data_IF_192556324146
#
_entry.id   IF_192556324146
#
_cell.length_a   1.000
_cell.length_b   1.000
_cell.length_c   1.000
_cell.angle_alpha   90.00
_cell.angle_beta   90.00
_cell.angle_gamma   90.00
#
_symmetry.space_group_name_H-M   'P 1'
#
loop_
_entity.id
_entity.type
_entity.pdbx_description
1 polymer ?
#
# COMPACT_ATOMS: atom_id res chain seq x y z
N UNK A 1 17.91 7.02 0.63
CA UNK A 1 17.77 6.31 -0.34
C UNK A 1 16.17 6.35 -0.88
N UNK A 2 15.89 6.63 -2.24
CA UNK A 2 15.39 7.03 -2.24
C UNK A 2 13.62 6.00 -2.18
N UNK A 3 13.38 4.66 -1.70
CA UNK A 3 12.77 4.06 -1.05
C UNK A 3 12.23 4.68 0.35
N UNK A 4 13.05 5.33 0.92
CA UNK A 4 12.69 5.99 2.33
C UNK A 4 12.05 7.25 1.87
N UNK A 5 12.17 8.34 1.07
CA UNK A 5 11.60 9.25 0.57
C UNK A 5 10.41 9.21 -0.07
N UNK A 6 9.90 8.02 -0.60
CA UNK A 6 8.49 7.88 -1.31
C UNK A 6 7.98 7.18 0.49
N UNK A 7 8.30 6.66 1.12
CA UNK A 7 7.90 6.01 1.89
C UNK A 7 7.33 7.44 3.04
N UNK A 8 8.61 8.23 3.16
CA UNK A 8 8.20 9.68 3.85
C UNK A 8 7.12 10.60 3.25
N UNK A 9 7.22 10.16 1.77
CA UNK A 9 5.89 10.99 1.18
C UNK A 9 4.32 10.37 1.26
N UNK A 10 4.45 9.00 1.29
CA UNK A 10 3.03 8.04 1.81
C UNK A 10 2.72 8.41 3.34
N UNK A 11 3.55 8.09 4.18
CA UNK A 11 3.54 8.68 5.83
C UNK A 11 3.11 10.19 6.41
N UNK A 12 3.62 11.00 5.08
CA UNK A 12 2.99 12.71 5.05
C UNK A 12 1.25 12.73 5.07
N UNK A 13 0.79 11.57 4.09
CA UNK A 13 -0.70 11.74 4.74
C UNK A 13 -1.09 10.76 5.71
N UNK A 14 -2.26 12.28 6.69
CA UNK A 14 -2.84 11.69 7.83
C UNK A 14 -4.21 11.08 7.22
N UNK A 15 -4.12 9.72 6.21
CA UNK A 15 -5.21 9.40 5.54
C UNK A 15 -5.71 8.06 6.82
N UNK A 16 -6.07 8.63 7.89
CA UNK A 16 -7.18 7.95 9.03
C UNK A 16 -8.27 7.84 8.37
N UNK A 17 -8.78 6.45 9.01
CA UNK A 17 -9.83 5.94 7.94
C UNK A 17 -11.16 6.57 8.03
N UNK A 18 -11.08 7.16 8.63
CA UNK A 18 -12.39 8.46 8.76
C UNK A 18 -12.45 9.48 7.85
N UNK A 19 -10.90 9.79 7.37
CA UNK A 19 -10.70 10.75 6.36
C UNK A 19 -10.71 10.22 4.92
N UNK A 20 -11.96 9.33 4.13
CA UNK A 20 -11.56 8.97 2.89
C UNK A 20 -11.15 9.47 1.93
N UNK A 21 -11.22 11.15 2.15
CA UNK A 21 -10.78 11.95 1.04
C UNK A 21 -9.17 11.74 0.88
N UNK A 22 -8.50 11.83 2.44
CA UNK A 22 -6.51 11.72 2.40
C UNK A 22 -6.57 10.16 2.55
N UNK A 23 -7.58 9.43 2.50
CA UNK A 23 -7.44 7.95 2.06
C UNK A 23 -7.28 7.67 0.72
N UNK A 24 -8.31 8.70 -0.49
CA UNK A 24 -7.49 8.71 -2.05
C UNK A 24 -6.64 9.39 -2.17
N UNK A 25 -6.56 10.07 -1.71
CA UNK A 25 -4.82 10.95 -1.82
C UNK A 25 -4.16 10.55 -1.85
N UNK A 26 -3.56 9.50 -0.47
CA UNK A 26 -2.52 8.45 -0.29
C UNK A 26 -2.56 7.19 -1.48
N UNK A 27 -3.94 6.74 -2.01
CA UNK A 27 -3.88 5.74 -2.83
C UNK A 27 -3.20 6.35 -4.40
N UNK A 28 -4.03 7.71 -4.48
CA UNK A 28 -3.48 8.29 -5.07
C UNK A 28 -1.93 8.47 -5.56
N UNK A 29 -1.35 8.78 -4.72
CA UNK A 29 0.42 9.14 -4.02
C UNK A 29 0.88 7.48 -4.81
N UNK A 30 0.21 6.11 -4.14
CA UNK A 30 1.35 5.27 -4.33
C UNK A 30 0.39 4.48 -5.99
N UNK A 31 -0.21 5.06 -6.43
CA UNK A 31 -0.55 4.66 -8.04
C UNK A 31 0.19 5.36 -8.63
N UNK A 32 0.82 6.34 -8.28
CA UNK A 32 1.21 7.24 -9.15
C UNK A 32 2.69 6.94 -9.22
N UNK A 33 3.24 6.70 -8.05
CA UNK A 33 4.44 6.24 -7.64
C UNK A 33 4.88 4.75 -8.84
N UNK A 34 4.01 3.96 -8.60
CA UNK A 34 3.73 2.80 -9.14
C UNK A 34 4.09 2.98 -11.11
N UNK A 35 3.00 3.95 -10.88
CA UNK A 35 2.70 4.43 -12.75
C UNK A 35 4.59 5.04 -13.12
N UNK A 36 5.13 5.78 -12.12
CA UNK A 36 6.05 6.02 -12.45
C UNK A 36 7.23 5.01 -12.78
N UNK A 37 7.17 3.89 -12.47
CA UNK A 37 8.07 2.81 -12.30
C UNK A 37 7.63 1.60 -13.74
N UNK A 38 6.63 2.44 -14.42
CA UNK A 38 5.99 1.55 -15.27
C UNK A 38 5.10 0.49 -15.35
N UNK A 39 5.00 0.19 -13.96
CA UNK A 39 3.93 -1.12 -14.11
C UNK A 39 2.06 -0.65 -14.30
N UNK A 40 1.25 -1.62 -14.77
CA UNK A 40 -0.05 -0.98 -14.88
C UNK A 40 -0.60 -0.70 -13.92
N UNK A 41 -1.72 -0.13 -13.73
CA UNK A 41 -2.06 0.58 -12.84
C UNK A 41 -3.80 0.36 -13.24
N UNK A 42 -5.01 0.24 -11.76
CA UNK A 42 -6.57 0.53 -12.27
C UNK A 42 -6.70 1.11 -10.89
N UNK A 43 -8.03 1.83 -11.16
CA UNK A 43 -8.75 2.50 -10.16
C UNK A 43 -9.96 2.14 -9.98
N UNK A 44 -10.59 1.54 -9.34
CA UNK A 44 -11.99 1.38 -8.70
C UNK A 44 -12.61 2.42 -9.13
N UNK A 45 -13.86 2.34 -9.82
CA UNK A 45 -15.05 3.07 -9.83
C UNK A 45 -15.40 4.51 -8.93
N UNK A 46 -14.98 3.98 -7.67
CA UNK A 46 -15.55 4.30 -6.48
C UNK A 46 -13.98 5.46 -5.70
N UNK A 47 -13.51 5.17 -6.57
CA UNK A 47 -11.56 5.77 -5.84
C UNK A 47 -11.13 5.29 -4.38
N UNK A 48 -11.70 4.33 -3.99
CA UNK A 48 -11.17 3.78 -2.60
C UNK A 48 -10.66 2.38 -2.61
N UNK A 49 -10.02 1.76 -3.78
CA UNK A 49 -9.48 1.10 -3.93
C UNK A 49 -8.37 0.54 -5.19
N UNK A 50 -6.98 0.43 -5.50
CA UNK A 50 -6.33 0.66 -6.48
C UNK A 50 -5.40 -0.74 -6.93
N UNK A 51 -4.96 -0.62 -8.14
CA UNK A 51 -4.70 -1.87 -8.59
C UNK A 51 -3.14 -1.45 -9.29
N UNK A 52 -2.26 -2.46 -8.89
CA UNK A 52 -0.96 -2.09 -9.77
C UNK A 52 -0.92 -3.95 -10.36
N UNK A 53 -0.32 -3.87 -11.22
CA UNK A 53 -0.32 -5.38 -11.74
C UNK A 53 0.82 -5.34 -12.49
N UNK A 54 1.68 -6.98 -12.53
CA UNK A 54 2.75 -7.06 -13.13
C UNK A 54 2.52 -8.71 -13.68
N UNK A 55 3.26 -8.50 -14.86
CA UNK A 55 3.21 -10.32 -15.79
C UNK A 55 1.67 -10.51 -16.48
N UNK A 56 2.02 -11.71 -17.03
CA UNK A 56 0.61 -12.21 -18.11
C UNK A 56 0.52 -13.75 -17.21
N UNK A 57 -0.79 -13.73 -17.11
CA UNK A 57 -0.72 -15.68 -17.00
C UNK A 57 -2.49 -16.09 -16.65
N UNK A 58 -3.14 -16.96 -16.81
CA UNK A 58 -4.29 -17.11 -16.21
C UNK A 58 -4.34 -17.61 -15.01
N UNK A 59 -3.60 -17.10 -13.90
CA UNK A 59 -3.38 -17.35 -12.58
C UNK A 59 -3.03 -15.96 -11.67
N UNK A 60 -3.83 -15.59 -10.86
CA UNK A 60 -3.31 -14.26 -10.46
C UNK A 60 -2.70 -14.53 -8.93
N UNK A 61 -1.87 -14.15 -8.46
CA UNK A 61 -1.17 -14.01 -7.13
C UNK A 61 -1.77 -12.32 -6.85
N UNK A 62 -2.41 -12.30 -5.60
CA UNK A 62 -2.83 -11.01 -5.10
C UNK A 62 -2.14 -11.23 -3.71
N UNK A 63 -1.95 -9.72 -3.92
CA UNK A 63 -0.98 -8.71 -2.47
C UNK A 63 -1.75 -7.85 -1.98
N UNK A 64 -2.31 -8.13 -0.88
CA UNK A 64 -3.91 -6.93 -0.41
C UNK A 64 -2.80 -6.42 0.91
N UNK A 65 -3.03 -5.31 0.54
CA UNK A 65 -2.45 -3.94 1.57
C UNK A 65 -3.48 -2.65 1.89
N UNK A 66 -3.24 -2.09 2.49
CA UNK A 66 -4.03 -0.62 2.81
C UNK A 66 -2.74 0.59 2.99
N UNK A 67 -3.33 1.48 3.10
CA UNK A 67 -2.97 2.90 3.09
C UNK A 67 -3.55 3.94 4.20
N UNK A 68 -5.07 3.57 4.51
CA UNK A 68 -5.60 4.19 5.87
C UNK A 68 -4.98 3.96 6.99
N UNK A 69 -5.15 4.26 8.05
CA UNK A 69 -4.02 4.25 9.25
C UNK A 69 -5.24 4.57 10.54
N UNK A 70 -5.21 3.78 11.38
CA UNK A 70 -5.76 4.14 13.00
C UNK A 70 -5.24 5.93 13.08
N UNK A 71 -6.03 6.28 14.22
CA UNK A 71 -5.64 7.47 14.70
C UNK A 71 -4.25 7.56 15.64
N UNK A 72 -3.88 8.25 15.57
CA UNK A 72 -2.61 8.75 16.14
C UNK A 72 -2.94 9.02 17.78
N UNK A 73 -4.09 9.07 17.79
CA UNK A 73 -4.26 9.16 19.35
C UNK A 73 -3.78 10.83 19.99
N UNK A 74 -3.56 10.69 21.30
CA UNK A 74 -2.79 11.46 22.36
C UNK A 74 -1.53 11.92 21.65
N UNK A 75 -1.11 12.84 20.62
CA UNK A 75 0.17 13.42 20.01
C UNK A 75 1.18 13.93 21.16
N UNK A 76 0.95 13.97 22.55
CA UNK A 76 1.75 14.54 23.70
C UNK A 76 2.91 13.20 23.75
N UNK A 77 2.51 11.57 23.53
CA UNK A 77 2.82 10.44 23.66
C UNK A 77 3.68 9.79 22.41
N UNK A 78 3.93 10.70 21.56
CA UNK A 78 4.77 10.38 20.54
C UNK A 78 5.78 11.48 20.55
N UNK A 79 6.75 10.32 20.33
CA UNK A 79 8.42 11.00 20.56
C UNK A 79 8.67 11.79 19.21
N UNK A 80 8.10 11.39 18.29
CA UNK A 80 8.24 12.01 16.94
C UNK A 80 6.86 12.10 16.49
N UNK A 81 6.74 13.03 15.40
CA UNK A 81 6.01 13.25 14.62
C UNK A 81 5.54 11.84 14.09
N UNK A 82 4.03 11.52 14.51
CA UNK A 82 3.74 10.51 13.43
C UNK A 82 3.34 10.21 12.03
N UNK A 83 3.27 11.70 11.36
CA UNK A 83 2.93 11.98 9.67
C UNK A 83 4.22 12.25 9.34
N UNK A 84 5.48 12.16 9.85
CA UNK A 84 6.61 12.00 9.30
C UNK A 84 7.46 11.56 9.29
N UNK A 85 8.16 10.44 8.78
CA UNK A 85 9.02 9.44 8.55
C UNK A 85 10.61 9.97 9.36
N UNK A 86 10.68 9.55 10.56
CA UNK A 86 11.60 9.75 11.43
C UNK A 86 13.25 8.30 11.73
N UNK A 87 13.89 8.83 11.36
CA UNK A 87 14.96 7.52 11.50
C UNK A 87 15.74 8.12 12.90
N UNK A 88 15.52 7.05 13.50
CA UNK A 88 16.81 7.01 15.15
C UNK A 88 17.18 5.94 15.17
N UNK A 89 18.48 5.99 15.62
CA UNK A 89 19.51 4.31 16.11
C UNK A 89 19.05 3.31 15.41
N UNK A 90 18.72 3.61 13.89
CA UNK A 90 18.68 2.27 12.90
C UNK A 90 16.67 1.47 13.02
N UNK A 91 15.95 2.74 13.44
CA UNK A 91 14.70 2.45 13.36
C UNK A 91 14.01 3.38 12.89
N UNK A 92 12.78 3.28 11.96
CA UNK A 92 12.03 3.81 11.39
C UNK A 92 10.40 4.28 11.98
N UNK A 93 10.33 5.35 12.62
CA UNK A 93 9.48 5.90 13.31
C UNK A 93 8.05 6.73 12.56
N UNK A 94 6.83 6.34 12.88
CA UNK A 94 5.81 7.31 11.81
C UNK A 94 4.48 6.17 11.70
N UNK A 95 3.31 6.71 12.02
CA UNK A 95 2.39 6.04 11.84
C UNK A 95 1.83 5.82 10.33
N UNK A 96 1.60 4.38 10.27
CA UNK A 96 1.46 3.20 9.25
C UNK A 96 2.90 2.44 8.93
N UNK A 97 3.91 2.89 9.70
CA UNK A 97 5.24 2.26 9.40
C UNK A 97 5.49 0.87 9.03
N UNK A 98 4.57 0.52 9.75
CA UNK A 98 4.20 -1.62 10.13
C UNK A 98 3.10 -1.89 9.08
N UNK A 99 1.60 -0.54 9.72
CA UNK A 99 0.98 -1.25 9.42
C UNK A 99 0.31 0.24 8.50
N UNK A 100 -0.18 -0.16 7.56
CA UNK A 100 0.32 -0.98 6.45
C UNK A 100 1.53 -0.17 4.73
N UNK A 101 1.82 1.15 5.58
CA UNK A 101 2.32 1.95 4.06
C UNK A 101 3.64 1.88 4.31
N UNK A 102 4.56 0.59 4.97
CA UNK A 102 5.65 0.24 4.94
C UNK A 102 5.80 -1.12 4.38
N UNK A 103 4.94 -1.68 4.07
CA UNK A 103 4.24 -2.93 3.54
C UNK A 103 4.41 -2.40 2.22
N UNK A 104 2.98 -1.52 1.88
CA UNK A 104 2.68 -0.89 0.72
C UNK A 104 3.73 -0.93 -0.24
N UNK A 105 4.49 0.23 0.31
CA UNK A 105 5.89 0.38 -0.35
C UNK A 105 7.27 -0.30 -0.64
N UNK A 106 7.00 -1.67 0.63
CA UNK A 106 7.91 -2.66 0.47
C UNK A 106 7.16 -3.33 -1.19
N UNK A 107 6.80 -3.71 -1.20
CA UNK A 107 5.57 -4.68 -1.79
C UNK A 107 5.88 -3.72 -3.58
N UNK A 108 5.71 -2.62 -3.41
CA UNK A 108 6.06 -1.83 -4.73
C UNK A 108 7.23 -1.91 -5.13
N UNK A 109 8.26 -1.55 -4.35
CA UNK A 109 9.83 -1.91 -4.93
C UNK A 109 9.84 -2.99 -5.28
N UNK A 110 9.84 -4.27 -4.61
CA UNK A 110 9.50 -5.62 -5.04
C UNK A 110 8.81 -5.81 -6.32
N UNK A 111 7.77 -5.16 -6.49
CA UNK A 111 7.29 -5.23 -8.06
C UNK A 111 8.59 -4.60 -9.37
N UNK A 112 9.07 -3.08 -8.52
CA UNK A 112 9.93 -2.52 -9.40
C UNK A 112 11.33 -3.62 -9.93
N UNK A 113 11.55 -4.25 -9.02
CA UNK A 113 12.63 -4.78 -9.04
C UNK A 113 12.41 -6.02 -9.78
N UNK A 114 11.53 -6.96 -9.72
CA UNK A 114 11.11 -7.85 -10.54
C UNK A 114 10.83 -7.44 -11.78
N UNK A 115 10.48 -6.17 -12.44
CA UNK A 115 10.40 -5.66 -13.50
C UNK A 115 11.69 -5.33 -14.38
N UNK A 116 12.51 -4.95 -13.59
CA UNK A 116 13.54 -4.01 -14.27
C UNK A 116 14.88 -5.19 -14.64
N UNK A 117 14.74 -6.26 -13.49
CA UNK A 117 15.48 -7.09 -13.65
C UNK A 117 14.84 -8.67 -15.21
N UNK A 118 13.53 -8.28 -15.59
CA UNK A 118 13.16 -8.50 -16.17
C UNK A 118 13.06 -10.30 -15.98
N UNK A 119 12.69 -10.39 -14.58
CA UNK A 119 12.13 -11.62 -14.11
C UNK A 119 11.34 -12.65 -14.14
N UNK A 120 11.55 -13.67 -15.48
CA UNK A 120 9.98 -14.95 -15.93
C UNK A 120 9.21 -14.75 -14.81
N UNK A 121 8.17 -14.24 -15.36
CA UNK A 121 6.59 -14.47 -14.54
C UNK A 121 5.95 -15.98 -15.03
N UNK A 122 5.12 -16.61 -14.14
CA UNK A 122 4.50 -18.03 -14.74
C UNK A 122 2.96 -17.46 -14.13
N UNK A 123 2.98 -16.13 -13.66
CA UNK A 123 1.52 -15.86 -13.07
C UNK A 123 1.40 -14.28 -13.28
N UNK A 124 0.41 -13.69 -13.01
CA UNK A 124 0.20 -12.50 -12.98
C UNK A 124 0.25 -11.87 -11.57
N UNK A 125 1.21 -10.94 -10.71
CA UNK A 125 1.25 -10.36 -9.81
C UNK A 125 -0.12 -9.06 -9.47
N UNK A 126 -0.94 -9.61 -8.87
CA UNK A 126 -1.83 -7.75 -8.64
C UNK A 126 -1.98 -7.60 -6.78
N UNK A 127 -1.20 -6.39 -6.94
CA UNK A 127 -1.07 -5.57 -5.74
C UNK A 127 -2.52 -4.99 -5.58
N UNK A 128 -3.33 -5.52 -4.32
CA UNK A 128 -4.66 -4.48 -4.23
C UNK A 128 -4.21 -3.95 -3.13
N UNK A 129 -4.41 -2.21 -3.19
CA UNK A 129 -4.37 -1.34 -2.25
C UNK A 129 -5.90 -0.92 -2.18
N UNK A 130 -6.46 -1.22 -0.29
CA UNK A 130 -7.29 -0.59 0.38
C UNK A 130 -7.19 0.71 0.57
N UNK A 131 -8.29 1.24 0.86
CA UNK A 131 -8.63 2.74 1.77
C UNK A 131 -9.36 2.63 3.08
N UNK A 132 -9.63 1.46 3.69
CA UNK A 132 -10.93 0.81 4.45
C UNK A 132 -10.59 0.11 5.25
N UNK A 133 -9.32 -0.65 5.58
CA UNK A 133 -9.14 -1.73 5.79
C UNK A 133 -9.40 -1.76 8.05
N UNK A 134 -9.05 -0.29 8.07
CA UNK A 134 -9.18 -0.24 10.08
C UNK A 134 -10.55 0.18 10.22
N UNK A 135 -11.64 -0.24 9.41
CA UNK A 135 -13.17 -0.28 9.54
C UNK A 135 -13.81 -1.08 9.10
N UNK A 136 -14.40 -0.74 7.98
CA UNK A 136 -15.73 -1.59 7.40
C UNK A 136 -15.41 -2.44 6.40
N UNK A 137 -14.22 -2.27 5.66
CA UNK A 137 -13.35 -3.02 4.37
C UNK A 137 -14.78 -3.08 2.98
N UNK A 138 -15.35 -1.47 3.51
CA UNK A 138 -15.81 -1.18 2.19
C UNK A 138 -15.29 -1.09 0.66
N UNK A 139 -14.13 -0.37 0.34
CA UNK A 139 -13.15 -0.58 -0.57
C UNK A 139 -13.54 -2.39 -1.07
N UNK A 140 -13.05 -3.42 -0.03
CA UNK A 140 -13.42 -5.04 -0.44
C UNK A 140 -14.51 -4.86 -1.06
N UNK A 141 -15.73 -4.55 -0.56
CA UNK A 141 -17.07 -4.37 -1.19
C UNK A 141 -16.85 -4.76 -2.95
N UNK A 142 -16.11 -2.93 -3.04
CA UNK A 142 -16.54 -2.34 -3.80
C UNK A 142 -14.96 -3.10 -4.99
N UNK A 143 -14.10 -3.17 -4.62
CA UNK A 143 -13.72 -4.34 -5.38
C UNK A 143 -13.84 -5.28 -6.09
N UNK A 144 -14.80 -5.82 -5.56
CA UNK A 144 -15.73 -8.02 -5.83
C UNK A 144 -16.58 -7.63 -7.07
N UNK A 145 -17.05 -6.34 -6.96
CA UNK A 145 -18.32 -6.08 -7.63
C UNK A 145 -17.34 -5.38 -9.54
N UNK A 146 -15.64 -4.96 -9.06
CA UNK A 146 -15.13 -4.58 -10.10
C UNK A 146 -14.23 -5.23 -11.23
N UNK A 147 -13.70 -6.06 -9.76
CA UNK A 147 -12.70 -7.33 -10.24
C UNK A 147 -12.83 -8.46 -10.10
N UNK A 148 -11.66 -9.71 -10.41
CA UNK A 148 -11.85 -10.75 -10.31
C UNK A 148 -10.91 -11.05 -8.84
N UNK A 149 -11.25 -11.89 -7.97
CA UNK A 149 -10.56 -12.37 -6.35
C UNK A 149 -9.18 -13.16 -7.47
N UNK A 150 -8.14 -13.06 -6.89
CA UNK A 150 -7.08 -13.99 -7.12
C UNK A 150 -7.14 -15.15 -6.69
N UNK A 151 -6.24 -16.72 -7.58
CA UNK A 151 -5.83 -17.16 -7.58
C UNK A 151 -5.69 -18.22 -6.05
N UNK A 152 -4.24 -16.80 -5.88
CA UNK A 152 -3.55 -17.23 -4.36
C UNK A 152 -3.41 -15.51 -4.08
N UNK A 153 -3.36 -15.55 -2.25
CA UNK A 153 -2.87 -14.48 -1.94
C UNK A 153 -2.22 -14.51 -1.00
N UNK A 154 -1.83 -13.27 -0.51
CA UNK A 154 -1.25 -12.96 0.97
C UNK A 154 -1.39 -11.36 1.27
N UNK A 155 -1.42 -11.35 2.40
CA UNK A 155 -0.83 -10.11 3.19
C UNK A 155 -0.06 -9.93 3.56
N UNK A 156 1.06 -8.36 3.47
CA UNK A 156 2.15 -8.58 4.24
C UNK A 156 2.04 -7.83 5.85
N UNK A 157 0.37 -7.58 6.04
CA UNK A 157 -0.16 -6.70 7.07
C UNK A 157 0.21 -7.76 8.56
N UNK A 158 0.63 -7.25 9.50
CA UNK A 158 0.99 -7.98 10.37
C UNK A 158 2.45 -7.72 11.26
N UNK A 159 2.48 -8.45 12.72
CA UNK A 159 3.26 -8.07 13.40
C UNK A 159 4.24 -9.38 12.63
N UNK A 160 5.90 -8.83 12.40
CA UNK A 160 6.74 -9.82 12.25
C UNK A 160 8.14 -10.09 12.93
N UNK A 161 9.20 -10.20 13.05
CA UNK A 161 9.02 -11.68 13.08
C UNK A 161 7.52 -12.77 14.25
N UNK A 162 7.21 -13.23 13.35
CA UNK A 162 6.30 -14.69 14.55
C UNK A 162 6.75 -15.57 15.19
#
# INVERSE_FOLDING_TARGET
MKILDDLNTLISYPSRSEDGECCKEALGCVLGLAKSFGLEIKCGRHGDVGIVELGEGEKTVGILVHVDVVSEGNLSLWKHDPFKLTEEDGMLYGRGIIDDKGPVIACLYALKEIKEQNIPLKKRIRMIIGTSEEIEWTDMVHYKEEFSIPDYGFTPDGNFPI
#
